data_IF_013742564521
#
_entry.id   IF_013742564521
#
_cell.length_a   1.000
_cell.length_b   1.000
_cell.length_c   1.000
_cell.angle_alpha   90.00
_cell.angle_beta   90.00
_cell.angle_gamma   90.00
#
_symmetry.space_group_name_H-M   'P 1'
#
loop_
_entity.id
_entity.type
_entity.pdbx_description
1 polymer ?
#
# COMPACT_ATOMS: atom_id res chain seq x y z
N UNK A 1 -7.73 -16.54 8.12
CA UNK A 1 -7.32 -17.65 9.23
C UNK A 1 -7.17 -16.69 10.27
N UNK A 2 -7.76 -16.67 11.55
CA UNK A 2 -7.09 -16.07 12.56
C UNK A 2 -6.43 -16.84 13.65
N UNK A 3 -4.96 -16.68 13.41
CA UNK A 3 -4.07 -17.24 13.99
C UNK A 3 -4.45 -16.83 15.12
N UNK A 4 -3.99 -16.31 15.49
CA UNK A 4 -3.77 -15.11 17.21
C UNK A 4 -5.36 -15.06 17.94
N UNK A 5 -5.51 -15.53 18.76
CA UNK A 5 -6.50 -15.81 20.12
C UNK A 5 -6.02 -14.90 21.14
N UNK A 6 -7.04 -14.22 22.00
CA UNK A 6 -6.49 -13.68 23.17
C UNK A 6 -6.40 -12.24 23.09
N UNK A 7 -5.66 -11.28 24.20
CA UNK A 7 -5.98 -9.86 23.72
C UNK A 7 -4.22 -9.06 23.74
N UNK A 8 -3.90 -10.50 22.36
CA UNK A 8 -2.57 -9.94 22.06
C UNK A 8 -2.57 -9.00 20.34
N UNK A 9 -2.09 -7.84 20.74
CA UNK A 9 -1.92 -7.27 19.39
C UNK A 9 -1.05 -7.66 18.62
N UNK A 10 -1.39 -7.94 17.12
CA UNK A 10 -0.05 -8.14 16.16
C UNK A 10 -0.50 -7.10 14.92
N UNK A 11 0.89 -7.48 13.87
CA UNK A 11 0.98 -6.98 12.74
C UNK A 11 0.71 -7.41 11.65
N UNK A 12 -0.59 -7.09 10.72
CA UNK A 12 -0.32 -7.54 9.32
C UNK A 12 0.12 -6.64 8.05
N UNK A 13 0.90 -7.00 7.20
CA UNK A 13 1.34 -6.39 6.17
C UNK A 13 0.62 -7.29 4.44
N UNK A 14 -0.08 -6.15 4.47
CA UNK A 14 -0.28 -6.43 2.84
C UNK A 14 0.59 -5.27 1.86
N UNK A 15 1.58 -5.62 0.78
CA UNK A 15 2.50 -5.21 -0.17
C UNK A 15 2.23 -5.90 -1.21
N UNK A 16 2.46 -5.41 -2.15
CA UNK A 16 2.79 -5.77 -3.87
C UNK A 16 2.59 -4.17 -4.60
N UNK A 17 3.07 -4.63 -5.77
CA UNK A 17 2.91 -3.12 -6.61
C UNK A 17 1.74 -2.60 -6.83
N UNK A 18 1.48 -1.49 -7.45
CA UNK A 18 0.62 -0.73 -7.76
C UNK A 18 -0.33 -1.21 -8.48
N UNK A 19 -1.69 -1.23 -8.68
CA UNK A 19 -2.99 -2.16 -9.33
C UNK A 19 -3.41 -3.79 -8.82
N UNK A 20 -2.62 -4.06 -7.83
CA UNK A 20 -2.53 -5.45 -6.92
C UNK A 20 -3.57 -5.52 -6.37
N UNK A 21 -4.75 -4.49 -5.77
CA UNK A 21 -5.97 -4.48 -5.13
C UNK A 21 -5.69 -4.43 -3.54
N UNK A 22 -4.17 -3.98 -3.03
CA UNK A 22 -3.99 -3.63 -1.61
C UNK A 22 -4.87 -2.92 -1.03
N UNK A 23 -5.30 -1.57 -1.33
CA UNK A 23 -6.42 -0.71 -0.97
C UNK A 23 -7.63 -1.36 -0.35
N UNK A 24 -7.94 -2.57 -1.34
CA UNK A 24 -9.36 -3.33 -1.55
C UNK A 24 -8.91 -4.61 -0.56
N UNK A 25 -8.23 -4.81 -0.12
CA UNK A 25 -8.04 -5.94 0.89
C UNK A 25 -7.86 -5.42 1.81
N UNK A 26 -6.90 -4.15 2.15
CA UNK A 26 -7.29 -3.27 3.80
C UNK A 26 -8.49 -3.36 3.73
N UNK A 27 -9.38 -2.33 2.88
CA UNK A 27 -10.77 -1.92 3.24
C UNK A 27 -11.50 -3.37 3.44
N UNK A 28 -11.34 -4.16 2.96
CA UNK A 28 -11.70 -6.16 3.38
C UNK A 28 -11.63 -6.14 4.67
N UNK A 29 -10.87 -5.94 5.38
CA UNK A 29 -9.99 -6.85 6.45
C UNK A 29 -10.25 -5.79 7.34
N UNK A 30 -10.57 -4.17 7.43
CA UNK A 30 -11.20 -3.33 8.49
C UNK A 30 -12.78 -3.32 8.45
N UNK A 31 -13.84 -3.85 6.97
CA UNK A 31 -14.85 -4.18 7.20
C UNK A 31 -15.33 -5.33 8.16
N UNK A 32 -14.30 -6.19 7.81
CA UNK A 32 -14.76 -7.76 8.75
C UNK A 32 -14.77 -7.11 10.38
N UNK A 33 -13.50 -6.28 10.54
CA UNK A 33 -13.12 -5.93 12.25
C UNK A 33 -14.26 -5.31 12.70
N UNK A 34 -15.21 -4.42 11.79
CA UNK A 34 -16.80 -3.28 12.11
C UNK A 34 -17.17 -4.29 11.94
N UNK A 35 -17.79 -5.34 10.88
CA UNK A 35 -18.79 -6.18 11.44
C UNK A 35 -18.88 -7.09 12.60
N UNK A 36 -17.65 -7.27 13.21
CA UNK A 36 -17.05 -8.25 14.44
C UNK A 36 -17.39 -6.97 15.47
N UNK A 37 -17.60 -5.49 15.36
CA UNK A 37 -17.99 -4.59 16.18
C UNK A 37 -16.60 -4.06 17.16
N UNK A 38 -15.77 -4.20 16.23
CA UNK A 38 -14.16 -3.48 16.69
C UNK A 38 -14.39 -2.36 16.50
N UNK A 39 -13.95 -1.44 17.31
CA UNK A 39 -13.50 -0.03 16.89
C UNK A 39 -12.18 -0.03 16.54
N UNK A 40 -12.40 0.62 14.43
CA UNK A 40 -11.49 0.73 13.78
C UNK A 40 -11.07 2.15 13.44
N UNK A 41 -9.95 2.53 13.29
CA UNK A 41 -9.55 3.95 13.23
C UNK A 41 -8.76 3.60 11.95
N UNK A 42 -8.51 4.46 10.81
CA UNK A 42 -7.62 4.56 9.80
C UNK A 42 -7.11 5.41 9.42
N UNK A 43 -5.88 5.53 9.08
CA UNK A 43 -4.93 6.70 8.92
C UNK A 43 -3.98 6.28 7.45
N UNK A 44 -4.17 7.99 6.57
CA UNK A 44 -3.42 7.87 5.74
C UNK A 44 -2.61 9.14 5.21
N UNK A 45 -1.21 8.98 4.43
CA UNK A 45 -0.46 10.08 4.67
C UNK A 45 -0.80 11.57 3.99
N UNK A 46 -0.53 12.70 4.09
CA UNK A 46 -0.94 14.04 3.57
C UNK A 46 -0.68 13.93 2.14
N UNK A 47 0.33 13.25 1.49
CA UNK A 47 0.89 13.33 0.17
C UNK A 47 -0.27 12.59 -0.43
N UNK A 48 -1.03 11.86 -0.33
CA UNK A 48 -2.09 11.09 -1.09
C UNK A 48 -3.10 11.78 -1.55
N UNK A 49 -3.06 13.05 -2.62
CA UNK A 49 -4.10 13.89 -2.50
C UNK A 49 -4.74 13.11 -3.61
N UNK A 50 -4.74 12.01 -4.47
CA UNK A 50 -5.45 11.32 -5.68
C UNK A 50 -7.41 11.39 -5.25
N UNK A 51 -7.34 11.02 -3.95
CA UNK A 51 -8.93 10.97 -4.09
C UNK A 51 -9.32 12.30 -2.84
N UNK A 52 -10.76 12.27 -2.20
CA UNK A 52 -10.87 12.75 -1.15
C UNK A 52 -9.76 12.85 0.48
N UNK A 53 -9.74 13.98 0.48
CA UNK A 53 -9.13 14.11 1.89
C UNK A 53 -9.42 13.11 2.58
N UNK A 54 -10.50 12.62 3.25
CA UNK A 54 -10.95 12.05 4.17
C UNK A 54 -10.78 10.02 4.34
N UNK A 55 -10.93 9.78 3.07
CA UNK A 55 -11.21 8.57 2.61
C UNK A 55 -10.15 7.75 2.08
N UNK A 56 -9.75 6.12 2.39
CA UNK A 56 -9.12 6.18 1.22
C UNK A 56 -10.12 5.05 0.11
N UNK A 57 -9.75 4.83 -1.07
CA UNK A 57 -10.25 4.64 -1.96
C UNK A 57 -9.83 3.64 -2.76
N UNK A 58 -10.35 2.69 -3.20
CA UNK A 58 -9.72 1.71 -3.99
C UNK A 58 -10.38 1.66 -5.08
N UNK A 59 -9.34 1.39 -6.24
CA UNK A 59 -9.50 0.93 -7.91
C UNK A 59 -11.02 0.50 -8.01
N UNK A 60 -11.82 -0.30 -7.39
CA UNK A 60 -12.72 -0.74 -7.41
C UNK A 60 -14.09 0.57 -6.83
N UNK A 61 -13.51 1.61 -6.54
CA UNK A 61 -14.50 2.39 -5.80
C UNK A 61 -15.13 1.94 -4.08
N UNK A 62 -14.18 1.03 -3.64
CA UNK A 62 -14.68 1.09 -2.25
C UNK A 62 -13.97 1.81 -1.70
N UNK A 63 -14.55 2.53 -0.50
CA UNK A 63 -14.25 3.71 0.49
C UNK A 63 -14.19 3.48 1.47
N UNK A 64 -13.59 3.93 2.62
CA UNK A 64 -13.80 3.95 4.01
C UNK A 64 -13.19 5.49 4.59
N UNK A 65 -13.54 6.08 5.67
CA UNK A 65 -12.78 7.39 5.98
C UNK A 65 -12.05 6.71 6.36
N UNK A 66 -11.10 7.87 6.71
CA UNK A 66 -9.35 7.85 6.86
C UNK A 66 -9.04 9.06 7.69
N UNK A 67 -8.02 9.41 8.49
CA UNK A 67 -7.37 10.45 8.82
C UNK A 67 -6.11 10.71 8.26
N UNK A 68 -6.06 11.81 7.58
CA UNK A 68 -4.83 12.49 6.80
C UNK A 68 -3.65 12.78 7.84
N UNK A 69 -3.01 12.10 7.94
CA UNK A 69 -1.66 12.32 9.23
C UNK A 69 -0.53 13.03 8.38
N UNK A 70 -0.05 13.73 8.65
CA UNK A 70 1.59 14.10 8.17
C UNK A 70 2.65 13.08 8.35
N UNK A 71 2.62 12.75 9.23
CA UNK A 71 3.31 11.34 9.91
C UNK A 71 3.19 10.01 10.64
N UNK A 72 3.91 9.06 10.75
CA UNK A 72 3.92 8.11 12.15
C UNK A 72 3.38 8.44 13.17
N UNK A 73 4.19 9.40 13.35
CA UNK A 73 4.06 9.89 15.23
C UNK A 73 2.87 10.76 15.15
N UNK A 74 2.24 11.20 14.46
CA UNK A 74 0.77 12.08 14.56
C UNK A 74 -0.38 10.62 14.62
N UNK A 75 -0.42 9.31 13.95
CA UNK A 75 -0.83 8.60 14.49
C UNK A 75 -1.31 8.32 15.95
N UNK A 76 0.25 8.66 16.61
CA UNK A 76 -0.39 7.66 18.09
C UNK A 76 -0.67 9.11 18.84
N UNK A 77 -0.69 10.39 18.06
CA UNK A 77 -1.19 11.43 19.07
C UNK A 77 -2.93 11.60 18.74
N UNK A 78 -3.47 11.53 17.47
CA UNK A 78 -4.58 11.43 17.36
C UNK A 78 -5.25 9.85 18.07
N UNK A 79 -4.95 8.82 17.82
CA UNK A 79 -5.67 7.53 17.66
C UNK A 79 -6.40 7.92 19.20
N UNK A 80 -7.65 6.95 19.14
CA UNK A 80 -8.21 6.64 20.43
C UNK A 80 -7.89 5.54 20.81
N UNK A 81 -7.05 5.51 21.99
CA UNK A 81 -6.78 4.41 22.56
C UNK A 81 -7.52 2.85 22.79
N UNK A 82 -9.10 3.70 22.89
CA UNK A 82 -9.80 2.58 22.53
C UNK A 82 -10.24 1.79 21.54
N UNK A 83 -9.61 2.43 20.46
CA UNK A 83 -9.49 1.05 19.04
C UNK A 83 -8.70 0.08 19.12
N UNK A 84 -9.47 -0.69 18.54
CA UNK A 84 -8.68 -2.48 18.55
C UNK A 84 -7.99 -2.35 17.26
N UNK A 85 -8.49 -2.26 16.27
CA UNK A 85 -7.85 -1.99 14.92
C UNK A 85 -7.24 -0.87 14.19
N UNK A 86 -6.23 -0.84 13.82
CA UNK A 86 -5.84 0.50 13.46
C UNK A 86 -5.43 -0.07 11.99
N UNK A 87 -6.11 0.74 10.80
CA UNK A 87 -5.29 0.72 9.45
C UNK A 87 -4.49 1.71 8.87
N UNK A 88 -3.61 1.12 8.20
CA UNK A 88 -2.61 2.13 7.47
C UNK A 88 -2.32 2.20 6.31
N UNK A 89 -2.82 3.05 5.49
CA UNK A 89 -2.29 2.67 3.90
C UNK A 89 -1.62 3.85 3.30
N UNK A 90 -0.76 3.43 2.24
CA UNK A 90 0.25 4.08 1.54
C UNK A 90 1.42 4.49 2.61
N UNK A 91 1.54 3.47 3.44
CA UNK A 91 2.29 3.06 4.13
C UNK A 91 3.77 3.83 4.23
N UNK A 92 4.67 3.83 2.69
CA UNK A 92 5.59 4.03 2.26
C UNK A 92 5.96 5.64 2.28
N UNK A 93 4.31 6.56 2.39
CA UNK A 93 4.68 7.57 2.46
C UNK A 93 5.12 8.50 3.79
N UNK A 94 4.72 7.40 5.04
CA UNK A 94 5.13 7.29 6.97
C UNK A 94 6.18 8.08 6.96
N UNK A 95 7.17 7.47 6.48
CA UNK A 95 8.50 7.37 6.96
C UNK A 95 9.44 6.20 7.37
N UNK A 96 10.63 6.34 7.87
CA UNK A 96 11.01 5.07 8.55
C UNK A 96 9.72 4.67 10.00
N UNK A 97 9.44 5.82 10.94
CA UNK A 97 8.97 6.38 12.44
C UNK A 97 7.55 4.85 12.11
N UNK A 98 7.09 4.66 10.78
CA UNK A 98 5.95 4.19 10.70
C UNK A 98 6.45 2.52 11.49
N UNK A 99 7.62 2.30 11.82
CA UNK A 99 7.99 0.54 12.05
C UNK A 99 7.83 0.73 13.74
N UNK A 100 7.90 1.66 14.36
CA UNK A 100 8.27 1.69 15.38
C UNK A 100 6.60 2.02 16.32
N UNK A 101 5.86 2.64 15.74
CA UNK A 101 4.72 3.26 15.68
C UNK A 101 3.78 1.88 16.27
N UNK A 102 4.26 1.34 14.54
CA UNK A 102 3.02 -0.22 14.46
C UNK A 102 3.30 -0.87 15.38
N UNK A 103 4.99 -1.29 15.63
CA UNK A 103 4.89 -1.86 16.92
C UNK A 103 4.40 -1.32 18.10
N UNK A 104 4.51 -0.36 18.84
CA UNK A 104 4.04 0.19 19.62
C UNK A 104 2.25 -0.51 20.31
N UNK A 105 1.58 0.00 18.81
CA UNK A 105 0.53 -0.18 18.82
C UNK A 105 -0.35 -1.64 18.75
N UNK A 106 0.91 -2.35 18.25
CA UNK A 106 0.90 -3.95 18.41
C UNK A 106 1.37 -4.37 19.72
N UNK A 107 1.99 -3.78 20.18
CA UNK A 107 2.51 -4.34 22.02
C UNK A 107 1.48 -3.72 23.13
N UNK A 108 0.40 -2.66 22.71
CA UNK A 108 -0.39 -2.22 23.25
C UNK A 108 -1.94 -3.05 23.32
N UNK A 109 -1.80 -4.54 22.19
CA UNK A 109 -3.13 -5.48 22.41
C UNK A 109 -3.65 -4.74 21.15
N UNK A 110 -3.15 -4.08 19.89
CA UNK A 110 -4.03 -3.70 18.79
C UNK A 110 -3.53 -4.48 17.58
N UNK A 111 -4.80 -5.23 16.70
CA UNK A 111 -4.53 -5.17 15.45
C UNK A 111 -3.74 -4.06 14.39
N UNK A 112 -3.09 -4.34 14.21
CA UNK A 112 -2.17 -3.18 12.91
C UNK A 112 -2.69 -4.21 11.54
N UNK A 113 -2.91 -3.20 10.40
CA UNK A 113 -3.21 -3.62 9.50
C UNK A 113 -2.62 -2.93 8.45
N UNK A 114 -1.42 -3.01 7.79
CA UNK A 114 -0.72 -2.07 7.34
C UNK A 114 -0.88 -2.39 5.64
N UNK A 115 -0.75 -1.61 4.75
CA UNK A 115 -0.96 -1.64 3.30
C UNK A 115 0.29 -0.47 2.47
N UNK A 116 1.23 -1.19 1.70
CA UNK A 116 1.88 -0.27 1.27
C UNK A 116 2.85 -0.91 -0.21
N UNK A 117 3.25 -0.17 -0.77
CA UNK A 117 4.52 -0.65 -2.05
C UNK A 117 5.70 -1.45 -1.30
N UNK A 118 5.79 -2.87 -1.43
CA UNK A 118 7.26 -3.51 -1.55
C UNK A 118 8.33 -3.71 -1.95
N UNK A 119 8.17 -2.42 -3.64
CA UNK A 119 9.57 -2.09 -3.92
C UNK A 119 8.99 -0.54 -4.92
N UNK A 120 10.17 0.12 -5.24
CA UNK A 120 9.87 0.88 -5.68
C UNK A 120 10.14 1.43 -7.12
N UNK A 121 9.84 2.26 -8.06
CA UNK A 121 9.80 1.78 -9.47
C UNK A 121 11.09 1.51 -10.45
N UNK A 122 12.44 1.24 -9.16
CA UNK A 122 13.26 1.18 -10.41
C UNK A 122 13.70 -0.44 -9.42
N UNK A 123 12.54 -1.25 -8.80
CA UNK A 123 12.57 -2.20 -8.14
C UNK A 123 12.91 -2.87 -7.17
N UNK A 124 13.74 -1.65 -6.30
CA UNK A 124 14.33 -1.79 -5.18
C UNK A 124 13.09 -1.98 -3.78
N UNK A 125 13.95 -2.50 -2.69
CA UNK A 125 13.12 -2.19 -1.69
C UNK A 125 12.51 -0.91 -1.10
N UNK A 126 11.24 -0.62 -0.94
CA UNK A 126 10.87 0.43 -0.69
C UNK A 126 10.32 0.39 1.12
N UNK A 127 10.82 1.56 1.90
CA UNK A 127 11.36 1.75 3.40
C UNK A 127 9.36 2.35 3.17
N UNK A 128 8.98 2.00 4.54
CA UNK A 128 9.57 1.23 5.32
C UNK A 128 9.00 -0.48 5.69
N UNK A 129 8.52 -0.79 4.21
CA UNK A 129 7.97 -1.93 3.92
C UNK A 129 8.86 -3.27 4.46
N UNK A 130 10.03 -3.38 3.73
CA UNK A 130 10.81 -4.19 4.33
C UNK A 130 10.76 -4.51 5.72
N UNK A 131 11.02 -3.62 6.75
CA UNK A 131 10.95 -3.83 8.23
C UNK A 131 9.91 -4.22 8.64
N UNK A 132 9.10 -3.73 8.01
CA UNK A 132 7.65 -4.20 8.67
C UNK A 132 7.66 -5.96 7.86
N UNK A 133 7.67 -5.70 7.15
CA UNK A 133 7.86 -7.91 6.42
C UNK A 133 8.10 -8.78 7.31
N UNK A 134 9.35 -8.18 8.37
CA UNK A 134 10.10 -8.91 8.85
C UNK A 134 9.45 -8.72 10.55
N UNK A 135 8.88 -8.03 10.32
CA UNK A 135 8.04 -7.64 12.09
C UNK A 135 6.62 -8.16 12.36
N UNK A 136 5.96 -8.47 11.25
CA UNK A 136 4.59 -8.48 10.95
C UNK A 136 4.22 -9.78 11.24
N UNK A 137 3.69 -11.00 11.59
CA UNK A 137 3.00 -11.36 12.08
C UNK A 137 2.18 -12.36 10.63
N UNK A 138 1.89 -11.80 9.74
CA UNK A 138 0.54 -11.74 8.88
C UNK A 138 1.16 -11.07 7.60
N UNK A 139 1.43 -11.85 6.71
CA UNK A 139 2.32 -11.67 5.56
C UNK A 139 1.36 -11.48 4.44
N UNK A 140 0.63 -10.05 3.26
CA UNK A 140 0.01 -10.68 2.20
C UNK A 140 0.72 -10.21 1.01
N UNK A 141 1.59 -11.25 0.43
CA UNK A 141 1.76 -9.96 -1.34
C UNK A 141 0.69 -10.15 -2.62
N UNK A 142 0.58 -9.25 -2.48
CA UNK A 142 -0.81 -9.36 -3.82
C UNK A 142 0.30 -9.17 -5.00
N UNK A 143 -0.31 -9.33 -6.57
CA UNK A 143 0.36 -9.52 -7.65
C UNK A 143 -0.79 -8.52 -8.58
N UNK A 144 -0.25 -7.79 -9.37
CA UNK A 144 -1.21 -7.47 -10.77
C UNK A 144 -1.33 -8.24 -11.42
N UNK A 145 -1.40 -7.58 -12.61
CA UNK A 145 -1.42 -8.35 -13.78
C UNK A 145 -1.19 -7.73 -14.88
N UNK A 146 0.04 -7.71 -15.69
CA UNK A 146 0.82 -7.81 -16.84
C UNK A 146 0.27 -6.77 -17.70
N UNK A 147 0.56 -5.64 -17.83
CA UNK A 147 -0.32 -5.18 -18.67
C UNK A 147 0.39 -5.48 -20.47
N UNK A 148 1.54 -5.60 -20.25
CA UNK A 148 2.71 -6.68 -21.45
C UNK A 148 1.72 -7.96 -22.12
N UNK A 149 2.09 -8.38 -21.16
CA UNK A 149 1.44 -10.40 -20.69
C UNK A 149 0.66 -11.13 -20.63
N UNK A 150 0.19 -10.39 -19.27
CA UNK A 150 -1.38 -10.79 -18.87
C UNK A 150 -0.64 -11.70 -17.44
N UNK A 151 0.80 -12.19 -17.42
CA UNK A 151 1.33 -12.55 -16.53
C UNK A 151 1.15 -12.11 -14.78
N UNK A 152 1.11 -12.72 -14.33
CA UNK A 152 1.56 -12.16 -12.71
C UNK A 152 2.62 -11.16 -12.73
N UNK A 153 2.29 -9.92 -12.33
CA UNK A 153 2.96 -8.91 -12.24
C UNK A 153 3.85 -8.28 -10.58
N UNK A 154 4.67 -7.96 -10.43
CA UNK A 154 5.24 -7.69 -8.88
C UNK A 154 5.89 -6.40 -8.87
N UNK A 155 6.15 -5.56 -10.42
CA UNK A 155 6.87 -4.18 -10.46
C UNK A 155 5.81 -3.12 -10.77
N UNK A 156 5.81 -2.55 -10.01
CA UNK A 156 5.50 -0.93 -10.64
C UNK A 156 6.63 -0.33 -11.95
N UNK A 157 5.94 -0.10 -12.94
CA UNK A 157 6.37 0.49 -13.95
C UNK A 157 6.64 1.71 -13.92
N UNK A 158 7.60 2.83 -13.94
CA UNK A 158 6.91 4.71 -14.40
C UNK A 158 7.42 4.40 -15.91
N UNK A 159 5.91 5.54 -16.78
CA UNK A 159 6.95 5.22 -17.74
C UNK A 159 6.90 6.38 -18.20
N UNK A 160 6.63 7.39 -17.27
CA UNK A 160 6.69 9.15 -17.57
C UNK A 160 7.37 10.01 -16.46
N UNK A 161 7.91 10.80 -16.49
CA UNK A 161 7.59 12.02 -14.68
C UNK A 161 9.79 12.07 -14.62
N UNK A 162 9.90 12.43 -13.25
CA UNK A 162 11.06 12.90 -12.71
C UNK A 162 11.83 11.35 -12.65
N UNK A 163 12.85 11.81 -11.90
CA UNK A 163 13.93 10.48 -11.76
C UNK A 163 13.37 10.47 -9.95
N UNK A 164 12.71 11.49 -9.58
CA UNK A 164 12.31 11.55 -7.89
C UNK A 164 11.92 10.20 -7.75
N UNK A 165 12.45 9.47 -6.72
CA UNK A 165 12.11 8.63 -5.82
C UNK A 165 10.46 8.36 -5.96
N UNK A 166 9.68 9.63 -5.45
CA UNK A 166 8.19 9.65 -4.93
C UNK A 166 7.87 10.72 -5.72
N UNK A 167 6.85 10.35 -7.35
CA UNK A 167 6.35 11.03 -7.91
C UNK A 167 5.26 10.61 -7.76
N UNK A 168 3.75 11.20 -7.25
CA UNK A 168 2.45 11.21 -7.25
C UNK A 168 1.88 11.80 -8.23
N UNK A 169 1.15 10.77 -9.21
CA UNK A 169 0.66 10.35 -10.35
C UNK A 169 -0.50 9.75 -10.90
N UNK A 170 -1.06 10.17 -11.78
CA UNK A 170 -2.40 9.26 -12.20
C UNK A 170 -1.70 7.96 -12.74
N UNK A 171 -2.88 6.92 -12.92
CA UNK A 171 -3.10 5.88 -13.82
C UNK A 171 -1.73 5.36 -14.71
N UNK A 172 -1.97 7.17 -15.85
CA UNK A 172 -1.24 7.08 -17.05
C UNK A 172 0.06 7.20 -16.91
N UNK A 173 0.84 7.45 -15.77
CA UNK A 173 2.30 7.59 -15.21
C UNK A 173 2.63 6.48 -14.87
N UNK A 174 1.93 5.13 -14.70
CA UNK A 174 2.53 3.80 -14.07
C UNK A 174 1.63 2.47 -14.74
N UNK A 175 2.47 1.39 -14.88
CA UNK A 175 1.65 0.66 -15.30
C UNK A 175 2.37 -0.84 -14.73
N UNK A 176 1.67 -1.73 -14.49
CA UNK A 176 1.97 -3.08 -13.68
C UNK A 176 2.83 -4.58 -14.43
N UNK A 177 4.46 -4.65 -13.92
CA UNK A 177 4.41 -5.38 -14.88
C UNK A 177 5.26 -6.89 -14.28
N UNK A 178 5.38 -7.71 -15.08
CA UNK A 178 5.97 -8.95 -14.64
C UNK A 178 7.43 -9.29 -14.64
N UNK A 179 8.26 -9.92 -13.80
CA UNK A 179 9.55 -9.72 -14.02
C UNK A 179 10.97 -9.90 -15.28
N UNK A 180 9.84 -10.05 -16.42
CA UNK A 180 10.42 -10.65 -17.71
C UNK A 180 10.14 -9.37 -18.64
N UNK A 181 9.00 -8.61 -18.11
CA UNK A 181 8.49 -6.81 -19.07
C UNK A 181 9.18 -5.93 -17.99
N UNK A 182 9.12 -6.07 -17.20
CA UNK A 182 9.76 -4.81 -16.41
C UNK A 182 11.41 -4.46 -16.83
N UNK A 183 11.26 -3.01 -16.95
CA UNK A 183 12.48 -2.37 -17.59
C UNK A 183 12.69 -1.37 -16.07
N UNK A 184 13.98 -1.38 -15.29
CA UNK A 184 14.10 -0.44 -14.03
C UNK A 184 14.32 0.86 -14.73
N UNK A 185 13.81 1.95 -13.82
CA UNK A 185 13.78 3.29 -14.22
C UNK A 185 12.77 3.53 -15.48
N UNK A 186 12.77 4.93 -16.34
CA UNK A 186 11.68 5.39 -17.41
C UNK A 186 12.42 5.01 -18.86
N UNK A 187 11.37 3.72 -19.06
CA UNK A 187 11.37 3.74 -20.24
C UNK A 187 11.62 5.15 -21.83
N UNK A 188 13.13 4.41 -22.51
CA UNK A 188 13.15 5.63 -23.72
C UNK A 188 11.79 5.66 -24.68
N UNK A 189 11.77 7.13 -24.74
CA UNK A 189 10.32 7.28 -25.26
C UNK A 189 9.97 6.52 -26.90
N UNK A 190 11.53 6.15 -27.44
CA UNK A 190 11.09 5.18 -28.75
C UNK A 190 10.48 3.54 -28.52
N UNK A 191 10.72 3.07 -27.10
CA UNK A 191 10.17 1.96 -27.01
C UNK A 191 8.46 2.21 -26.81
N UNK A 192 8.06 3.27 -26.22
CA UNK A 192 6.87 3.44 -26.04
C UNK A 192 6.08 3.48 -27.32
N UNK A 193 6.70 4.22 -28.46
CA UNK A 193 5.69 4.25 -29.74
C UNK A 193 5.69 2.67 -30.71
N UNK A 194 6.39 2.19 -30.30
CA UNK A 194 6.66 0.48 -30.65
C UNK A 194 5.26 -0.68 -30.02
N UNK A 195 4.83 -0.59 -28.87
CA UNK A 195 4.11 -0.91 -28.11
C UNK A 195 2.56 -0.72 -28.37
N UNK A 196 2.73 1.17 -28.66
CA UNK A 196 1.07 1.16 -29.01
C UNK A 196 0.76 0.76 -30.45
N UNK A 197 1.97 0.83 -31.88
CA UNK A 197 1.68 -0.01 -32.64
C UNK A 197 1.21 -1.22 -32.95
N UNK A 198 1.78 -1.97 -32.14
CA UNK A 198 1.63 -3.44 -31.96
C UNK A 198 -0.13 -3.86 -31.08
N UNK A 199 -0.69 -3.20 -30.54
CA UNK A 199 -1.91 -2.76 -30.26
C UNK A 199 -3.46 -2.17 -31.28
N UNK A 200 -2.48 -1.95 -32.12
CA UNK A 200 -3.48 -1.53 -33.12
C UNK A 200 -3.65 -2.53 -34.57
N UNK A 201 -2.73 -3.56 -34.32
CA UNK A 201 -3.15 -4.36 -35.27
C UNK A 201 -3.62 -5.83 -34.75
#
# INVERSE_FOLDING_TARGET
MDIITGNVGWIEVICGPMFSGKSEELIRRLRRAMIARKRVEVFKPVIDNRYSNDEIVSHGDLRMKSQVVASAEEITARIDWRSEVVGVDEANFMGEGLVEVAQRLADSGKQVIISGLDTDYMGRPFAPIPELLALGEAITKTLAICVRCGNPAKHTQRLRGSDDLIVVGAADMYEARCRRCFEPGIPKQTELEFVKAKRQG
#
